data_IF_043295554721
#
_entry.id   IF_043295554721
#
_cell.length_a   1.000
_cell.length_b   1.000
_cell.length_c   1.000
_cell.angle_alpha   90.00
_cell.angle_beta   90.00
_cell.angle_gamma   90.00
#
_symmetry.space_group_name_H-M   'P 1'
#
loop_
_entity.id
_entity.type
_entity.pdbx_description
1 polymer ?
#
# COMPACT_ATOMS: atom_id res chain seq x y z
N UNK A 1 14.48 -79.03 -30.37
CA UNK A 1 16.58 -79.08 -30.29
C UNK A 1 16.53 -77.75 -29.12
N UNK A 2 17.52 -78.20 -28.26
CA UNK A 2 17.29 -77.12 -27.06
C UNK A 2 18.67 -76.45 -27.42
N UNK A 3 18.62 -75.07 -27.61
CA UNK A 3 20.23 -74.64 -27.02
C UNK A 3 19.08 -73.13 -26.45
N UNK A 4 19.40 -72.76 -25.30
CA UNK A 4 20.23 -72.40 -23.77
C UNK A 4 21.78 -72.04 -24.65
N UNK A 5 21.47 -70.56 -24.81
CA UNK A 5 23.04 -69.95 -24.37
C UNK A 5 22.54 -69.18 -23.47
N UNK A 6 23.07 -68.93 -21.91
CA UNK A 6 23.52 -68.10 -21.16
C UNK A 6 23.85 -66.70 -21.52
N UNK A 7 23.48 -66.04 -21.54
CA UNK A 7 23.56 -64.70 -20.85
C UNK A 7 23.93 -63.92 -19.75
N UNK A 8 25.01 -64.80 -18.64
CA UNK A 8 25.05 -64.34 -17.33
C UNK A 8 24.87 -62.81 -16.80
N UNK A 9 23.81 -62.57 -16.33
CA UNK A 9 23.74 -61.29 -16.07
C UNK A 9 24.77 -61.55 -14.35
N UNK A 10 26.12 -61.12 -14.46
CA UNK A 10 27.09 -60.58 -13.41
C UNK A 10 26.30 -60.01 -12.23
N UNK A 11 25.58 -60.22 -11.50
CA UNK A 11 25.15 -59.29 -10.03
C UNK A 11 26.77 -59.24 -9.74
N UNK A 12 27.26 -58.48 -10.13
CA UNK A 12 28.49 -57.91 -9.58
C UNK A 12 28.23 -56.98 -8.72
N UNK A 13 28.65 -56.94 -7.20
CA UNK A 13 28.63 -55.90 -6.63
C UNK A 13 29.11 -54.71 -6.81
N UNK A 14 28.19 -53.31 -7.12
CA UNK A 14 28.60 -52.35 -7.50
C UNK A 14 30.06 -52.08 -7.24
N UNK A 15 31.03 -51.52 -8.42
CA UNK A 15 32.34 -51.82 -7.83
C UNK A 15 32.10 -49.98 -6.68
N UNK A 16 33.47 -50.16 -5.46
CA UNK A 16 33.02 -48.70 -4.68
C UNK A 16 33.29 -47.35 -6.25
N UNK A 17 33.91 -47.31 -6.69
CA UNK A 17 34.00 -46.77 -7.72
C UNK A 17 32.69 -45.73 -8.13
N UNK A 18 31.64 -47.33 -8.69
CA UNK A 18 30.55 -46.63 -8.98
C UNK A 18 29.34 -45.68 -8.29
N UNK A 19 29.90 -46.74 -6.70
CA UNK A 19 29.09 -45.89 -5.86
C UNK A 19 29.51 -44.53 -5.57
N UNK A 20 30.75 -44.48 -5.82
CA UNK A 20 31.05 -43.12 -5.25
C UNK A 20 30.86 -42.40 -6.35
N UNK A 21 30.97 -42.40 -8.17
CA UNK A 21 30.56 -41.70 -9.14
C UNK A 21 28.92 -41.59 -9.08
N UNK A 22 28.19 -42.00 -8.53
CA UNK A 22 26.49 -41.79 -8.07
C UNK A 22 26.55 -40.98 -7.24
N UNK A 23 26.95 -40.95 -5.98
CA UNK A 23 26.84 -40.16 -5.06
C UNK A 23 27.36 -39.24 -5.27
N UNK A 24 28.63 -38.88 -5.89
CA UNK A 24 28.84 -37.44 -6.20
C UNK A 24 27.93 -36.45 -7.33
N UNK A 25 27.73 -37.44 -8.55
CA UNK A 25 26.96 -36.35 -9.41
C UNK A 25 25.04 -36.58 -8.91
N UNK A 26 25.03 -37.27 -7.43
CA UNK A 26 23.58 -37.06 -6.80
C UNK A 26 23.99 -35.60 -5.65
N UNK A 27 25.32 -35.43 -5.48
CA UNK A 27 25.37 -34.44 -4.86
C UNK A 27 25.29 -32.78 -5.78
N UNK A 28 25.85 -33.34 -6.93
CA UNK A 28 26.18 -31.96 -7.44
C UNK A 28 24.35 -31.72 -8.04
N UNK A 29 23.80 -32.80 -8.38
CA UNK A 29 22.32 -32.51 -8.63
C UNK A 29 21.92 -31.37 -7.61
N UNK A 30 22.02 -32.21 -6.42
CA UNK A 30 21.08 -31.79 -5.48
C UNK A 30 21.75 -29.95 -5.15
N UNK A 31 22.95 -29.59 -5.13
CA UNK A 31 23.62 -28.21 -5.28
C UNK A 31 23.08 -27.37 -6.12
N UNK A 32 22.88 -28.16 -7.49
CA UNK A 32 22.63 -27.07 -8.89
C UNK A 32 20.72 -26.85 -8.61
N UNK A 33 20.29 -27.94 -7.92
CA UNK A 33 18.84 -27.98 -7.51
C UNK A 33 18.44 -26.91 -6.35
N UNK A 34 19.43 -26.79 -5.09
CA UNK A 34 18.97 -25.43 -4.73
C UNK A 34 19.46 -24.05 -4.63
N UNK A 35 20.75 -24.24 -5.84
CA UNK A 35 21.16 -23.06 -6.23
C UNK A 35 20.21 -22.09 -7.38
N UNK A 36 19.68 -22.94 -8.10
CA UNK A 36 18.19 -22.61 -8.44
C UNK A 36 17.13 -22.24 -8.39
N UNK A 37 16.60 -23.17 -7.10
CA UNK A 37 15.45 -22.77 -5.86
C UNK A 37 15.79 -21.28 -5.15
N UNK A 38 16.95 -20.94 -4.83
CA UNK A 38 17.23 -19.50 -4.46
C UNK A 38 17.33 -18.46 -5.66
N UNK A 39 17.58 -18.59 -6.83
CA UNK A 39 17.78 -17.93 -7.49
C UNK A 39 16.14 -17.13 -8.00
N UNK A 40 15.26 -18.52 -7.91
CA UNK A 40 14.06 -18.14 -7.97
C UNK A 40 12.86 -17.25 -7.05
N UNK A 41 13.95 -17.52 -6.05
CA UNK A 41 13.19 -16.94 -4.06
C UNK A 41 13.60 -15.74 -4.43
N UNK A 42 15.27 -14.99 -5.46
CA UNK A 42 15.65 -13.74 -5.23
C UNK A 42 14.52 -12.98 -6.43
N UNK A 43 14.25 -14.26 -7.74
CA UNK A 43 13.77 -13.34 -8.25
C UNK A 43 12.08 -12.92 -8.46
N UNK A 44 11.61 -13.98 -7.39
CA UNK A 44 9.96 -13.23 -7.15
C UNK A 44 10.33 -12.29 -5.64
N UNK A 45 11.12 -12.24 -5.03
CA UNK A 45 11.13 -11.33 -4.25
C UNK A 45 11.88 -9.90 -4.53
N UNK A 46 12.33 -9.90 -5.57
CA UNK A 46 12.30 -8.75 -6.62
C UNK A 46 11.08 -7.86 -7.04
N UNK A 47 10.71 -9.03 -8.19
CA UNK A 47 9.14 -9.03 -8.48
C UNK A 47 8.32 -7.63 -7.53
N UNK A 48 7.99 -9.10 -6.40
CA UNK A 48 6.77 -8.41 -5.00
C UNK A 48 7.45 -7.10 -4.74
N UNK A 49 8.53 -6.74 -4.33
CA UNK A 49 8.96 -5.61 -4.02
C UNK A 49 8.77 -4.33 -5.21
N UNK A 50 9.35 -4.71 -6.56
CA UNK A 50 8.55 -4.07 -7.83
C UNK A 50 7.00 -3.63 -7.72
N UNK A 51 6.52 -4.83 -7.40
CA UNK A 51 5.22 -4.47 -7.83
C UNK A 51 4.27 -3.55 -6.24
N UNK A 52 4.86 -4.01 -5.18
CA UNK A 52 4.75 -3.04 -4.17
C UNK A 52 4.97 -1.63 -4.55
N UNK A 53 6.08 -1.05 -4.73
CA UNK A 53 6.35 0.17 -5.12
C UNK A 53 5.85 0.74 -6.25
N UNK A 54 5.27 -0.16 -7.46
CA UNK A 54 4.36 0.61 -8.55
C UNK A 54 2.83 0.56 -7.79
N UNK A 55 2.02 -0.04 -6.90
CA UNK A 55 1.00 0.04 -6.04
C UNK A 55 1.07 1.52 -5.22
N UNK A 56 2.34 1.53 -4.33
CA UNK A 56 2.62 2.83 -4.12
C UNK A 56 2.25 4.17 -4.68
N UNK A 57 2.55 4.24 -5.66
CA UNK A 57 2.92 5.78 -6.56
C UNK A 57 1.24 6.02 -7.09
N UNK A 58 0.26 5.20 -6.95
CA UNK A 58 -1.31 5.72 -6.90
C UNK A 58 -1.71 6.53 -5.99
N UNK A 59 -1.18 6.63 -4.25
CA UNK A 59 -1.33 7.57 -3.54
C UNK A 59 -0.75 8.80 -3.77
N UNK A 60 -0.15 9.14 -4.28
CA UNK A 60 0.11 10.76 -4.40
C UNK A 60 -0.84 11.23 -5.28
N UNK A 61 -1.32 12.54 -4.10
CA UNK A 61 -2.49 13.23 -5.01
C UNK A 61 -3.51 12.73 -5.30
N UNK A 62 -4.18 12.63 -4.45
CA UNK A 62 -5.81 12.33 -4.07
C UNK A 62 -6.31 13.71 -3.91
N UNK A 63 -5.52 14.43 -3.96
CA UNK A 63 -6.51 15.61 -3.78
C UNK A 63 -6.21 16.66 -5.20
N UNK A 64 -7.52 16.66 -6.01
CA UNK A 64 -7.48 17.46 -6.77
C UNK A 64 -7.07 18.99 -6.96
N UNK A 65 -7.01 19.51 -5.82
CA UNK A 65 -6.74 21.02 -5.42
C UNK A 65 -5.18 21.74 -5.13
N UNK A 66 -4.06 20.49 -5.54
CA UNK A 66 -3.08 21.39 -5.18
C UNK A 66 -2.60 20.65 -3.54
N UNK A 67 -1.45 21.31 -3.48
CA UNK A 67 -0.74 21.40 -2.04
C UNK A 67 -1.18 22.47 -1.55
N UNK A 68 -1.32 22.25 -0.05
CA UNK A 68 -1.84 23.32 0.82
C UNK A 68 -0.36 24.62 1.41
N UNK A 69 -1.24 25.92 1.36
CA UNK A 69 -0.07 26.77 1.38
C UNK A 69 0.90 26.32 2.50
N UNK A 70 2.53 27.12 2.44
CA UNK A 70 3.02 26.84 3.11
C UNK A 70 2.90 27.28 4.68
N UNK A 71 2.19 28.27 4.79
CA UNK A 71 1.80 29.16 5.47
C UNK A 71 0.83 28.31 6.35
N UNK A 72 -0.09 27.59 6.40
CA UNK A 72 -1.02 27.07 6.91
C UNK A 72 -0.77 26.23 7.19
N UNK A 73 0.65 25.04 6.68
CA UNK A 73 0.98 23.95 7.24
C UNK A 73 1.54 24.76 8.41
N UNK A 74 2.59 25.67 8.59
CA UNK A 74 3.28 25.88 9.54
C UNK A 74 1.88 26.02 10.81
N UNK A 75 0.99 27.06 10.50
CA UNK A 75 -0.22 26.91 11.54
C UNK A 75 -0.75 25.55 12.10
N UNK A 76 -0.62 24.74 11.36
CA UNK A 76 -0.93 22.84 11.95
C UNK A 76 -0.16 22.47 12.59
N UNK A 77 1.22 22.85 12.07
CA UNK A 77 2.82 22.26 13.16
C UNK A 77 2.43 22.93 14.45
N UNK A 78 2.26 24.40 14.52
CA UNK A 78 2.17 24.68 15.27
C UNK A 78 0.95 24.43 16.40
N UNK A 79 -0.32 24.08 15.90
CA UNK A 79 -1.33 23.57 16.45
C UNK A 79 -0.97 22.34 17.32
N UNK A 80 -0.25 21.46 16.63
CA UNK A 80 0.07 20.49 16.84
C UNK A 80 1.25 20.11 18.54
N UNK A 81 2.00 21.23 17.77
CA UNK A 81 2.92 21.28 19.14
C UNK A 81 2.37 21.75 20.64
N UNK A 82 0.83 22.75 20.33
CA UNK A 82 0.47 23.17 21.67
C UNK A 82 -0.52 22.08 22.01
N UNK A 83 -1.11 21.18 20.91
CA UNK A 83 -1.33 19.90 21.39
C UNK A 83 -0.67 18.80 22.48
N UNK A 84 0.53 18.57 22.30
CA UNK A 84 1.47 17.91 22.41
C UNK A 84 2.14 18.43 24.23
N UNK A 85 1.98 19.95 24.23
CA UNK A 85 1.92 20.70 25.49
C UNK A 85 1.21 20.72 26.39
N UNK A 86 -0.24 20.94 26.08
CA UNK A 86 -1.12 20.63 26.25
C UNK A 86 -1.55 19.05 27.03
N UNK A 87 -1.31 17.97 26.05
CA UNK A 87 -1.21 16.87 26.70
C UNK A 87 -0.04 16.64 27.98
N UNK A 88 0.94 16.95 27.89
CA UNK A 88 2.41 16.58 28.66
C UNK A 88 2.33 17.63 30.02
N UNK A 89 1.94 18.89 29.64
CA UNK A 89 1.94 19.71 31.15
C UNK A 89 0.28 19.85 31.53
N UNK A 90 -0.82 19.68 30.79
CA UNK A 90 -2.04 19.91 31.51
C UNK A 90 -2.20 21.08 32.51
N UNK A 91 -1.79 22.12 31.63
CA UNK A 91 -2.08 23.83 32.53
C UNK A 91 -3.10 24.04 31.44
N UNK A 92 -4.19 25.01 32.91
CA UNK A 92 -5.05 25.78 32.62
C UNK A 92 -4.64 26.59 31.17
N UNK A 93 -3.35 27.29 31.04
CA UNK A 93 -2.65 28.30 30.34
C UNK A 93 -2.55 27.44 29.06
N UNK A 94 -2.05 25.99 28.89
CA UNK A 94 -1.69 25.05 27.38
C UNK A 94 -3.13 24.86 26.86
N UNK A 95 -4.37 25.11 27.79
CA UNK A 95 -5.27 24.35 27.29
C UNK A 95 -6.05 26.08 26.94
N UNK A 96 -6.06 26.89 26.88
CA UNK A 96 -6.19 28.06 26.63
C UNK A 96 -5.30 28.83 25.54
N UNK A 97 -4.10 28.68 25.18
CA UNK A 97 -3.53 28.58 24.38
C UNK A 97 -4.04 27.76 23.17
N UNK A 98 -4.13 26.55 23.42
CA UNK A 98 -4.74 25.57 22.56
C UNK A 98 -6.01 25.26 21.96
N UNK A 99 -7.27 26.30 22.77
CA UNK A 99 -8.22 26.88 22.43
C UNK A 99 -7.82 27.61 21.15
N UNK A 100 -7.35 28.61 21.66
CA UNK A 100 -7.73 30.11 20.97
C UNK A 100 -6.52 29.36 19.28
N UNK A 101 -5.21 28.87 19.61
CA UNK A 101 -4.61 28.65 18.36
C UNK A 101 -5.63 27.68 17.49
N UNK A 102 -6.67 26.63 17.74
CA UNK A 102 -7.23 25.61 17.26
C UNK A 102 -8.33 26.13 16.62
N UNK A 103 -8.75 27.73 17.07
CA UNK A 103 -10.16 28.44 16.94
C UNK A 103 -9.93 29.77 15.93
N UNK A 104 -8.88 29.71 15.99
CA UNK A 104 -7.76 30.27 14.57
C UNK A 104 -7.46 29.50 13.62
N UNK A 105 -6.90 28.10 13.48
CA UNK A 105 -6.72 27.11 12.19
C UNK A 105 -8.27 26.82 11.93
N UNK A 106 -8.99 26.61 12.97
CA UNK A 106 -10.71 26.52 11.79
C UNK A 106 -10.85 27.82 11.12
N UNK A 107 -10.46 29.12 11.32
CA UNK A 107 -10.85 29.85 10.79
C UNK A 107 -9.88 30.65 9.58
N UNK A 108 -9.29 29.76 9.74
CA UNK A 108 -7.72 30.01 8.35
C UNK A 108 -8.35 29.34 7.43
N UNK A 109 -8.63 27.62 8.08
CA UNK A 109 -8.85 26.67 7.38
C UNK A 109 -10.51 26.73 6.59
N UNK A 110 -11.29 27.10 7.26
CA UNK A 110 -12.74 27.74 6.54
C UNK A 110 -12.70 28.74 5.48
N UNK A 111 -11.57 29.73 5.59
CA UNK A 111 -11.48 30.88 4.61
C UNK A 111 -10.27 30.51 3.61
N UNK A 112 -9.61 29.80 3.64
CA UNK A 112 -8.85 29.22 2.80
C UNK A 112 -9.81 27.82 1.68
N UNK A 113 -10.63 27.23 2.31
CA UNK A 113 -11.74 26.75 1.18
C UNK A 113 -12.83 27.01 0.67
N UNK A 114 -13.56 28.40 1.25
CA UNK A 114 -13.54 29.35 0.65
C UNK A 114 -13.44 29.98 -0.40
N UNK A 115 -12.20 30.34 -0.49
CA UNK A 115 -11.65 30.96 -1.21
C UNK A 115 -11.31 30.21 -2.32
N UNK A 116 -10.70 29.07 -2.11
CA UNK A 116 -10.60 27.93 -2.80
C UNK A 116 -12.11 27.62 -3.82
N UNK A 117 -12.81 27.45 -3.37
CA UNK A 117 -14.14 27.03 -3.57
C UNK A 117 -15.03 28.32 -4.63
N UNK A 118 -14.74 29.49 -3.97
CA UNK A 118 -15.11 30.78 -5.61
C UNK A 118 -13.95 30.84 -6.70
N UNK A 119 -12.52 30.28 -6.61
CA UNK A 119 -11.78 30.51 -7.05
C UNK A 119 -12.63 29.27 -8.12
N UNK A 120 -12.63 28.27 -7.63
CA UNK A 120 -13.22 26.74 -8.50
C UNK A 120 -14.87 27.67 -9.30
N UNK A 121 -15.61 28.48 -8.65
CA UNK A 121 -16.46 28.38 -9.43
C UNK A 121 -16.44 29.96 -10.25
N UNK A 122 -15.72 30.45 -10.42
CA UNK A 122 -15.20 31.66 -11.19
C UNK A 122 -14.28 30.72 -12.31
N UNK A 123 -13.71 30.01 -12.01
CA UNK A 123 -13.04 28.82 -13.27
C UNK A 123 -13.90 28.32 -14.10
N UNK A 124 -15.16 28.47 -13.63
CA UNK A 124 -16.21 27.35 -14.62
C UNK A 124 -17.03 27.98 -15.59
N UNK A 125 -16.54 27.56 -16.81
CA UNK A 125 -16.83 28.41 -18.26
C UNK A 125 -18.56 27.00 -18.37
N UNK A 126 -19.48 27.72 -18.80
CA UNK A 126 -20.90 27.17 -19.31
C UNK A 126 -20.29 26.61 -21.32
N UNK A 127 -19.55 26.67 -21.73
CA UNK A 127 -18.98 26.53 -23.15
C UNK A 127 -17.94 25.67 -22.98
N UNK A 128 -17.47 25.64 -22.17
CA UNK A 128 -16.60 24.25 -21.51
C UNK A 128 -17.48 23.51 -20.44
N UNK A 129 -17.72 22.24 -20.84
CA UNK A 129 -18.20 21.05 -20.31
C UNK A 129 -17.90 21.15 -19.10
N UNK A 130 -16.94 21.41 -18.22
CA UNK A 130 -16.84 22.07 -16.65
C UNK A 130 -18.44 22.48 -15.76
N UNK A 131 -18.66 23.27 -16.40
CA UNK A 131 -19.85 23.49 -15.24
C UNK A 131 -20.71 22.21 -15.34
N UNK A 132 -21.15 21.68 -16.09
CA UNK A 132 -21.99 20.32 -15.83
C UNK A 132 -21.17 19.20 -15.45
N UNK A 133 -19.95 18.85 -15.51
CA UNK A 133 -19.07 17.99 -15.14
C UNK A 133 -18.97 18.10 -13.60
N UNK A 134 -19.30 19.72 -12.91
CA UNK A 134 -19.42 19.87 -11.79
C UNK A 134 -20.60 19.67 -11.15
N UNK A 135 -21.39 19.72 -11.72
CA UNK A 135 -22.62 19.88 -11.55
C UNK A 135 -22.87 18.28 -11.19
N UNK A 136 -22.88 17.67 -11.77
CA UNK A 136 -22.59 16.00 -11.80
C UNK A 136 -21.86 15.87 -10.57
N UNK A 137 -20.74 15.96 -10.12
CA UNK A 137 -19.97 15.59 -9.41
C UNK A 137 -20.64 16.56 -7.70
N UNK A 138 -21.30 17.51 -7.71
CA UNK A 138 -22.13 17.75 -6.77
C UNK A 138 -23.60 17.18 -6.46
N UNK A 139 -23.99 16.35 -7.34
CA UNK A 139 -25.38 15.66 -7.35
C UNK A 139 -24.62 14.41 -6.98
N UNK A 140 -23.57 13.38 -7.00
CA UNK A 140 -23.09 12.19 -7.04
C UNK A 140 -22.93 12.08 -5.44
N UNK A 141 -23.95 12.98 -4.24
CA UNK A 141 -23.47 12.49 -3.06
C UNK A 141 -23.93 11.12 -2.98
N UNK A 142 -22.87 10.09 -2.20
CA UNK A 142 -22.93 9.35 -2.23
C UNK A 142 -23.69 9.12 -0.40
N UNK A 143 -24.46 8.97 -0.47
CA UNK A 143 -25.27 8.43 1.05
C UNK A 143 -24.35 7.41 1.40
N UNK A 144 -23.62 6.95 2.38
CA UNK A 144 -23.84 5.67 3.20
C UNK A 144 -24.73 4.97 3.65
N UNK A 145 -25.20 3.97 2.50
CA UNK A 145 -26.38 3.16 3.17
C UNK A 145 -25.85 2.13 3.85
N UNK A 146 -26.39 1.81 5.75
CA UNK A 146 -26.00 1.18 6.00
C UNK A 146 -26.26 -0.22 6.01
N UNK A 147 -25.49 -1.24 6.13
CA UNK A 147 -25.79 -2.67 5.95
C UNK A 147 -27.10 -2.84 6.45
N UNK A 148 -28.08 -3.75 5.31
CA UNK A 148 -28.73 -4.31 5.65
C UNK A 148 -29.10 -5.54 7.31
N UNK A 149 -29.50 -4.58 8.61
CA UNK A 149 -29.66 -5.79 9.71
C UNK A 149 -30.70 -6.40 9.36
N UNK A 150 -30.19 -7.86 9.37
CA UNK A 150 -31.49 -8.49 8.95
C UNK A 150 -31.99 -9.13 10.88
N UNK A 151 -32.44 -8.54 11.29
CA UNK A 151 -32.86 -9.35 12.86
C UNK A 151 -33.75 -10.50 12.39
N UNK A 152 -33.02 -11.32 12.33
CA UNK A 152 -33.31 -12.55 12.96
C UNK A 152 -34.23 -12.78 14.25
N UNK A 153 -35.27 -12.60 14.29
CA UNK A 153 -35.76 -12.59 15.95
C UNK A 153 -36.29 -14.50 15.79
N UNK A 154 -34.89 -14.89 16.75
CA UNK A 154 -35.30 -16.01 17.20
C UNK A 154 -36.37 -16.05 18.27
N UNK A 155 -37.42 -16.63 18.05
CA UNK A 155 -38.37 -17.06 19.22
C UNK A 155 -38.01 -18.26 19.78
#
# INVERSE_FOLDING_TARGET
MQTEEESKICNGTPDVLDIAILKNVTSEHERTRTGNAVADFQDKILDAFEEASRKKEHKVNRYPYGEIPYEIKQIIRANKRLRRLHRRHQTQQDKEDLRTHSQMLKNILREYRENRWYQKIESLDTRDHTAWTMQKKLRRVREHIPPLLHYFHYS
#
